data_IF_404199620328
#
_entry.id   IF_404199620328
#
_cell.length_a   1.000
_cell.length_b   1.000
_cell.length_c   1.000
_cell.angle_alpha   90.00
_cell.angle_beta   90.00
_cell.angle_gamma   90.00
#
_symmetry.space_group_name_H-M   'P 1'
#
loop_
_entity.id
_entity.type
_entity.pdbx_description
1 polymer ?
#
# COMPACT_ATOMS: atom_id res chain seq x y z
N UNK A 1 5.71 16.00 4.90
CA UNK A 1 4.60 16.49 5.89
C UNK A 1 4.80 17.57 6.16
N UNK A 2 5.82 18.06 6.85
CA UNK A 2 5.72 19.30 7.69
C UNK A 2 5.49 20.66 6.72
N UNK A 3 5.49 21.00 5.55
CA UNK A 3 5.05 22.16 4.95
C UNK A 3 4.00 22.27 5.22
N UNK A 4 2.95 21.07 5.25
CA UNK A 4 1.63 21.00 5.34
C UNK A 4 1.22 21.13 6.91
N UNK A 5 1.64 20.65 7.83
CA UNK A 5 1.11 21.00 9.07
C UNK A 5 1.87 21.96 9.50
N UNK A 6 2.65 23.13 9.27
CA UNK A 6 3.39 24.06 9.31
C UNK A 6 1.89 25.59 8.69
N UNK A 7 1.32 24.89 7.74
CA UNK A 7 0.65 25.71 7.10
C UNK A 7 -0.68 25.47 7.66
N UNK A 8 -0.75 24.79 9.44
CA UNK A 8 -2.33 24.53 9.85
C UNK A 8 -2.82 23.07 9.19
N UNK A 9 -3.05 22.52 8.74
CA UNK A 9 -3.53 21.48 8.25
C UNK A 9 -2.86 19.92 8.91
N UNK A 10 -3.34 19.55 9.91
CA UNK A 10 -3.00 18.24 10.59
C UNK A 10 -3.22 16.85 10.02
N UNK A 11 -4.71 17.18 9.58
CA UNK A 11 -5.08 15.85 8.60
C UNK A 11 -4.49 15.11 7.61
N UNK A 12 -2.90 14.49 7.70
CA UNK A 12 -2.13 14.20 6.99
C UNK A 12 -1.81 12.67 7.03
N UNK A 13 -1.72 11.73 6.18
CA UNK A 13 -1.63 10.53 6.04
C UNK A 13 -0.18 10.63 5.28
N UNK A 14 0.92 9.68 5.23
CA UNK A 14 2.07 9.21 4.69
C UNK A 14 1.38 8.38 3.81
N UNK A 15 2.12 8.17 2.68
CA UNK A 15 1.73 6.81 1.69
C UNK A 15 3.52 6.52 1.39
N UNK A 16 3.42 5.38 1.04
CA UNK A 16 4.75 4.57 0.65
C UNK A 16 3.90 3.86 -0.57
N UNK A 17 4.75 4.35 -2.03
CA UNK A 17 4.45 3.93 -2.76
C UNK A 17 5.58 3.29 -3.99
N UNK A 18 6.78 3.45 -3.47
CA UNK A 18 7.58 2.63 -4.17
C UNK A 18 8.56 3.57 -4.26
N UNK A 19 10.32 3.62 -4.89
CA UNK A 19 10.97 4.31 -4.99
C UNK A 19 11.66 4.05 -6.48
N UNK A 20 12.13 5.11 -6.85
CA UNK A 20 13.05 4.73 -8.11
C UNK A 20 13.88 3.64 -7.87
N UNK A 21 14.57 2.86 -8.37
CA UNK A 21 16.12 2.05 -8.02
C UNK A 21 16.43 1.42 -9.39
N UNK A 22 17.56 0.78 -9.70
CA UNK A 22 18.12 0.21 -10.86
C UNK A 22 17.44 -1.07 -11.52
N UNK A 23 16.24 -1.46 -10.34
CA UNK A 23 15.75 -2.41 -10.65
C UNK A 23 14.92 -2.17 -12.04
N UNK A 24 14.10 -3.13 -12.68
CA UNK A 24 13.16 -3.13 -14.02
C UNK A 24 12.19 -3.84 -13.72
N UNK A 25 12.00 -4.97 -13.38
CA UNK A 25 10.98 -6.16 -12.87
C UNK A 25 9.85 -5.41 -12.69
N UNK A 26 9.84 -4.45 -11.48
CA UNK A 26 8.73 -3.67 -11.05
C UNK A 26 8.64 -2.06 -11.37
N UNK A 27 7.43 -1.90 -11.44
CA UNK A 27 7.41 -0.58 -11.33
C UNK A 27 8.34 0.57 -10.59
N UNK A 28 8.75 0.74 -9.61
CA UNK A 28 8.73 0.91 -8.33
C UNK A 28 9.57 -0.51 -7.32
N UNK A 29 10.63 0.11 -6.78
CA UNK A 29 10.73 -0.92 -5.23
C UNK A 29 9.92 -0.42 -4.43
N UNK A 30 9.26 -1.48 -3.82
CA UNK A 30 8.41 -1.17 -3.07
C UNK A 30 9.19 -1.30 -1.50
N UNK A 31 9.70 0.29 -0.95
CA UNK A 31 10.60 0.35 0.14
C UNK A 31 9.53 0.08 1.60
N UNK A 32 9.25 -1.40 1.98
CA UNK A 32 8.38 -1.42 3.25
C UNK A 32 9.26 -1.20 4.73
N UNK A 33 10.48 -1.14 4.36
CA UNK A 33 11.37 -0.53 5.67
C UNK A 33 10.82 0.67 6.17
N UNK A 34 10.30 1.55 5.16
CA UNK A 34 9.76 3.22 5.52
C UNK A 34 8.60 3.03 6.69
N UNK A 35 7.61 2.42 6.52
CA UNK A 35 6.51 1.86 7.41
C UNK A 35 7.31 1.88 8.63
N UNK A 36 8.09 1.02 9.02
CA UNK A 36 8.28 1.36 10.93
C UNK A 36 9.34 2.29 11.10
N UNK A 37 9.62 2.97 10.23
CA UNK A 37 10.85 4.17 10.08
C UNK A 37 10.28 5.28 10.49
N UNK A 38 8.71 5.47 9.61
CA UNK A 38 7.87 6.71 9.96
C UNK A 38 7.44 6.68 11.38
N UNK A 39 7.01 5.20 11.69
CA UNK A 39 5.97 5.19 12.84
C UNK A 39 7.26 5.89 14.04
N UNK A 40 8.05 5.23 14.02
CA UNK A 40 9.74 5.49 14.90
C UNK A 40 9.43 7.13 14.92
N UNK A 41 9.46 7.79 13.81
CA UNK A 41 10.04 9.55 13.74
C UNK A 41 9.18 10.11 13.37
N UNK A 42 7.80 9.46 13.37
CA UNK A 42 6.65 10.37 13.21
C UNK A 42 5.35 9.73 13.88
N UNK A 43 4.69 11.00 14.14
CA UNK A 43 3.20 10.79 14.57
C UNK A 43 2.28 10.70 14.03
N UNK A 44 2.64 10.67 12.27
CA UNK A 44 1.48 10.22 11.47
C UNK A 44 1.00 9.33 10.66
N UNK A 45 -0.18 8.53 10.57
CA UNK A 45 -0.60 7.56 9.95
C UNK A 45 0.37 7.26 9.04
N UNK A 46 0.80 5.89 8.55
CA UNK A 46 1.28 5.61 6.80
C UNK A 46 0.76 4.35 6.42
N UNK A 47 0.11 4.61 5.06
CA UNK A 47 -0.57 3.67 4.50
C UNK A 47 0.00 2.61 3.46
N UNK A 48 0.19 1.87 2.78
CA UNK A 48 0.96 1.11 1.76
C UNK A 48 -0.04 1.47 0.13
N UNK A 49 0.55 1.49 -0.68
CA UNK A 49 0.30 1.48 -2.03
C UNK A 49 1.09 0.00 -2.86
N UNK A 50 0.74 -0.93 -2.75
CA UNK A 50 0.99 -2.21 -3.62
C UNK A 50 1.08 -2.39 -5.08
N UNK A 51 -0.23 -1.41 -5.69
CA UNK A 51 -0.42 -1.33 -6.91
C UNK A 51 0.85 -0.68 -7.24
N UNK A 52 0.53 0.54 -7.09
CA UNK A 52 1.70 1.46 -7.83
C UNK A 52 3.23 1.54 -7.80
N UNK A 53 3.56 0.65 -6.68
CA UNK A 53 4.49 0.35 -6.29
C UNK A 53 5.12 -0.36 -6.92
N UNK A 54 4.15 -1.85 -7.06
CA UNK A 54 4.74 -2.90 -8.20
C UNK A 54 4.58 -2.65 -9.47
N UNK A 55 3.28 -2.22 -9.59
CA UNK A 55 2.98 -2.05 -11.07
C UNK A 55 2.10 -2.97 -11.89
N UNK A 56 2.12 -4.60 -10.84
CA UNK A 56 1.65 -5.90 -11.25
C UNK A 56 0.78 -6.51 -10.19
N UNK A 57 -0.25 -6.63 -10.86
CA UNK A 57 -1.71 -7.23 -10.08
C UNK A 57 -1.69 -8.49 -9.38
N UNK A 58 -0.36 -9.75 -9.77
CA UNK A 58 -0.23 -10.57 -9.25
C UNK A 58 0.65 -10.54 -7.96
N UNK A 59 1.16 -9.13 -7.70
CA UNK A 59 1.98 -8.76 -6.84
C UNK A 59 0.97 -8.10 -5.77
N UNK A 60 0.30 -7.52 -6.01
CA UNK A 60 -0.37 -6.73 -5.41
C UNK A 60 -0.86 -7.36 -4.15
N UNK A 61 -1.36 -8.60 -3.89
CA UNK A 61 -1.80 -9.14 -2.84
C UNK A 61 -0.19 -9.68 -1.84
N UNK A 62 0.25 -10.19 -2.26
CA UNK A 62 1.42 -10.44 -1.13
C UNK A 62 2.17 -9.32 -1.12
N UNK A 63 2.13 -8.32 -1.63
CA UNK A 63 3.03 -6.81 -1.14
C UNK A 63 1.75 -6.12 0.02
N UNK A 64 0.77 -6.02 -0.31
CA UNK A 64 -0.42 -5.93 0.80
C UNK A 64 -0.09 -6.52 1.91
N UNK A 65 -0.05 -8.17 1.94
CA UNK A 65 0.18 -8.80 3.05
C UNK A 65 1.52 -8.44 3.64
N UNK A 66 2.52 -8.04 3.00
CA UNK A 66 3.94 -7.90 3.44
C UNK A 66 3.62 -6.13 4.53
N UNK A 67 3.05 -4.84 3.37
CA UNK A 67 2.82 -3.91 4.17
C UNK A 67 2.03 -4.01 5.65
N UNK A 68 1.04 -4.90 5.84
CA UNK A 68 0.17 -5.14 6.91
C UNK A 68 1.33 -6.03 8.05
N UNK A 69 1.99 -6.65 7.83
CA UNK A 69 2.88 -7.38 8.04
C UNK A 69 4.46 -6.53 9.15
N UNK A 70 4.20 -5.30 7.72
CA UNK A 70 5.34 -4.09 8.51
C UNK A 70 4.47 -3.44 9.28
N UNK A 71 3.55 -3.43 9.36
CA UNK A 71 2.35 -2.18 10.50
C UNK A 71 1.84 -1.15 9.63
N UNK A 72 1.78 -1.21 8.67
CA UNK A 72 1.26 0.03 8.20
C UNK A 72 -0.12 -0.07 8.48
N UNK A 73 -0.45 1.84 8.19
CA UNK A 73 -2.05 2.23 8.98
C UNK A 73 -3.36 1.95 8.07
N UNK A 74 -3.03 1.47 7.05
CA UNK A 74 -3.71 1.11 5.69
C UNK A 74 -3.54 0.73 4.38
N UNK A 75 -4.29 0.38 3.32
CA UNK A 75 -3.69 0.33 2.23
C UNK A 75 -4.38 1.02 1.25
N UNK A 76 -4.00 1.48 0.04
CA UNK A 76 -4.59 1.93 -1.30
C UNK A 76 -4.16 0.64 -1.99
N UNK A 77 -5.31 0.52 -2.54
CA UNK A 77 -5.47 -0.51 -3.96
C UNK A 77 -6.51 -0.44 -5.07
N UNK A 78 -5.98 -0.29 -5.71
CA UNK A 78 -6.73 -0.72 -6.99
C UNK A 78 -7.52 -1.85 -7.89
N UNK A 79 -9.15 -1.07 -7.52
CA UNK A 79 -9.56 -2.37 -8.05
C UNK A 79 -10.27 -1.86 -9.60
N UNK A 80 -10.86 -2.72 -10.24
CA UNK A 80 -11.89 -2.26 -11.44
C UNK A 80 -12.10 -4.08 -11.65
N UNK A 81 -13.86 -3.62 -12.65
CA UNK A 81 -14.57 -4.70 -12.65
C UNK A 81 -14.03 -5.44 -13.87
N UNK A 82 -13.42 -4.49 -15.04
CA UNK A 82 -13.08 -5.18 -16.28
C UNK A 82 -11.35 -4.29 -16.89
N UNK A 83 -10.33 -4.89 -15.92
CA UNK A 83 -8.99 -4.10 -15.88
C UNK A 83 -8.57 -4.21 -17.10
N UNK A 84 -8.81 -5.23 -17.96
CA UNK A 84 -7.86 -5.26 -19.61
C UNK A 84 -8.91 -4.16 -20.47
N UNK A 85 -9.47 -3.79 -20.04
CA UNK A 85 -10.20 -2.35 -20.46
C UNK A 85 -10.19 -0.95 -20.25
N UNK A 86 -9.38 -1.05 -19.11
CA UNK A 86 -9.52 -0.06 -17.96
C UNK A 86 -8.58 1.37 -18.37
N UNK A 87 -9.07 2.37 -18.45
CA UNK A 87 -8.44 3.85 -19.28
C UNK A 87 -7.06 4.23 -18.55
N UNK A 88 -6.58 3.46 -17.48
CA UNK A 88 -5.73 3.69 -16.86
C UNK A 88 -5.53 2.56 -15.89
N UNK A 89 -4.26 2.22 -15.88
CA UNK A 89 -3.56 1.34 -14.55
C UNK A 89 -4.66 -0.17 -14.02
N UNK A 90 -4.85 -0.08 -15.77
CA UNK A 90 -5.52 -1.75 -15.42
C UNK A 90 -4.76 -2.83 -15.27
N UNK A 91 -3.27 -3.09 -15.74
CA UNK A 91 -2.09 -4.32 -15.50
C UNK A 91 -2.04 -4.22 -14.04
N UNK A 92 -2.45 -3.65 -12.72
CA UNK A 92 -2.13 -3.99 -11.50
C UNK A 92 -3.22 -3.40 -10.74
N UNK A 93 -4.80 -3.46 -11.48
CA UNK A 93 -6.03 -3.15 -10.59
C UNK A 93 -6.44 -4.75 -10.18
N UNK A 94 -6.78 -4.81 -9.20
CA UNK A 94 -7.62 -6.10 -8.72
C UNK A 94 -8.80 -6.30 -9.28
N UNK A 95 -9.42 -7.41 -9.59
CA UNK A 95 -11.22 -7.88 -10.07
C UNK A 95 -11.57 -7.89 -8.34
N UNK A 96 -13.09 -7.24 -8.41
CA UNK A 96 -13.57 -7.51 -6.90
C UNK A 96 -13.33 -8.73 -6.24
N UNK A 97 -13.76 -9.56 -6.74
CA UNK A 97 -13.68 -10.85 -6.13
C UNK A 97 -12.03 -11.51 -5.51
N UNK A 98 -11.01 -10.55 -6.46
CA UNK A 98 -9.72 -10.46 -5.80
C UNK A 98 -9.27 -10.21 -4.44
N UNK A 99 -10.09 -8.58 -4.31
CA UNK A 99 -9.79 -7.85 -3.78
C UNK A 99 -10.68 -8.32 -2.40
N UNK A 100 -11.96 -8.83 -2.63
CA UNK A 100 -12.51 -9.23 -1.39
C UNK A 100 -11.96 -10.38 -0.24
N UNK A 101 -11.45 -11.64 -0.95
CA UNK A 101 -10.52 -12.64 -0.65
C UNK A 101 -9.04 -12.06 -0.37
N UNK A 102 -8.37 -11.36 -0.52
CA UNK A 102 -7.38 -10.19 -0.07
C UNK A 102 -8.14 -9.52 1.40
N UNK A 103 -9.06 -8.86 1.23
CA UNK A 103 -9.36 -8.79 2.78
C UNK A 103 -9.62 -10.01 3.74
N UNK A 104 -9.96 -10.72 3.62
CA UNK A 104 -9.94 -12.00 4.48
C UNK A 104 -8.83 -11.95 4.59
N UNK A 105 -7.78 -12.24 4.28
CA UNK A 105 -6.21 -12.73 4.48
C UNK A 105 -5.90 -11.44 5.35
N UNK A 106 -5.83 -10.23 4.87
CA UNK A 106 -5.25 -9.02 5.39
C UNK A 106 -5.95 -8.88 7.04
N UNK A 107 -7.49 -9.24 7.42
CA UNK A 107 -7.98 -9.55 8.66
C UNK A 107 -7.00 -10.34 9.61
N UNK A 108 -6.32 -11.73 9.05
CA UNK A 108 -6.16 -12.33 9.76
C UNK A 108 -4.92 -12.37 10.21
N UNK A 109 -3.63 -11.37 8.97
CA UNK A 109 -2.75 -10.62 9.45
C UNK A 109 -2.66 -10.17 10.44
N UNK A 110 -3.40 -9.07 10.60
CA UNK A 110 -3.52 -7.91 11.26
C UNK A 110 -3.92 -8.54 12.81
N UNK A 111 -4.55 -9.15 12.76
CA UNK A 111 -5.17 -10.09 14.11
C UNK A 111 -3.28 -11.07 14.90
N UNK A 112 -2.87 -11.73 13.82
CA UNK A 112 -1.59 -12.03 14.26
C UNK A 112 -0.65 -11.31 14.58
N UNK A 113 -0.61 -10.13 14.16
CA UNK A 113 0.54 -8.97 14.54
C UNK A 113 -0.12 -8.10 15.62
N UNK A 114 -1.59 -8.44 16.46
CA UNK A 114 -2.36 -7.44 17.61
C UNK A 114 -3.01 -6.28 17.29
N UNK A 115 -3.28 -6.29 15.60
CA UNK A 115 -3.74 -4.75 15.07
C UNK A 115 -4.98 -5.63 14.34
N UNK A 116 -6.49 -4.36 14.53
CA UNK A 116 -7.38 -4.82 13.59
C UNK A 116 -7.09 -3.76 12.11
N UNK A 117 -7.97 -4.52 10.94
CA UNK A 117 -7.40 -3.86 9.80
C UNK A 117 -9.48 -3.03 9.62
#
# INVERSE_FOLDING_TARGET
AEYILSAGNKDVFLCERGIRTFEQYTRNTFDLSAIPVVHKKSHLPIIGDPSHATGLRDQVPPMARAAVAAGADGLMIEIHDDPENALSDGPQALLPNSFAKLVDELRLIARAIGREL
#
